data_IF_934135477188
#
_entry.id   IF_934135477188
#
_cell.length_a   1.000
_cell.length_b   1.000
_cell.length_c   1.000
_cell.angle_alpha   90.00
_cell.angle_beta   90.00
_cell.angle_gamma   90.00
#
_symmetry.space_group_name_H-M   'P 1'
#
loop_
_entity.id
_entity.type
_entity.pdbx_description
1 polymer ?
2 polymer ?
3 non-polymer ?
4 water ?
#
# COMPACT_ATOMS: atom_id res chain seq x y z
N UNK A 1 13.07 5.70 -8.92
CA UNK A 1 14.00 5.22 -7.90
C UNK A 1 14.08 3.71 -7.84
N UNK A 2 14.83 3.18 -6.87
CA UNK A 2 14.98 1.72 -6.76
C UNK A 2 13.70 1.07 -6.24
N UNK A 3 13.36 -0.07 -6.81
CA UNK A 3 12.23 -0.85 -6.32
C UNK A 3 12.69 -1.62 -5.10
N UNK A 4 11.96 -1.50 -3.99
CA UNK A 4 12.29 -2.15 -2.73
C UNK A 4 11.22 -3.17 -2.37
N UNK A 5 11.64 -4.25 -1.70
CA UNK A 5 10.73 -5.19 -1.07
C UNK A 5 10.73 -4.92 0.42
N UNK A 6 9.54 -4.69 0.97
CA UNK A 6 9.37 -4.25 2.35
C UNK A 6 8.38 -5.19 3.03
N UNK A 7 8.82 -5.78 4.14
CA UNK A 7 7.92 -6.72 4.84
C UNK A 7 7.22 -6.01 5.99
N UNK A 8 5.91 -6.19 6.04
CA UNK A 8 5.09 -5.72 7.13
C UNK A 8 4.49 -6.93 7.82
N UNK A 9 4.51 -6.92 9.15
CA UNK A 9 3.89 -7.97 9.95
C UNK A 9 2.73 -7.36 10.73
N UNK A 10 1.61 -8.07 10.78
CA UNK A 10 0.49 -7.55 11.55
C UNK A 10 -0.41 -8.69 11.98
N UNK A 11 -1.29 -8.38 12.91
CA UNK A 11 -2.31 -9.31 13.36
C UNK A 11 -3.66 -8.96 12.75
N UNK A 12 -4.61 -9.89 12.89
CA UNK A 12 -5.89 -9.77 12.19
C UNK A 12 -6.73 -8.60 12.67
N UNK A 13 -6.51 -8.12 13.89
CA UNK A 13 -7.30 -6.97 14.42
C UNK A 13 -6.70 -5.63 13.98
N UNK A 14 -5.57 -5.67 13.28
CA UNK A 14 -4.91 -4.44 12.84
C UNK A 14 -5.16 -4.19 11.36
N UNK A 15 -5.16 -2.91 11.00
CA UNK A 15 -5.03 -2.51 9.61
C UNK A 15 -3.56 -2.44 9.22
N UNK A 16 -3.32 -2.19 7.92
CA UNK A 16 -1.95 -1.91 7.49
C UNK A 16 -1.44 -0.60 8.06
N UNK A 17 -2.32 0.39 8.18
CA UNK A 17 -1.92 1.70 8.65
C UNK A 17 -1.49 2.65 7.56
N UNK A 18 -2.07 2.55 6.37
CA UNK A 18 -1.73 3.44 5.27
C UNK A 18 -3.00 3.98 4.65
N UNK A 19 -2.92 5.21 4.17
CA UNK A 19 -3.90 5.73 3.22
C UNK A 19 -3.29 5.68 1.83
N UNK A 20 -4.13 5.42 0.83
CA UNK A 20 -3.69 5.37 -0.57
C UNK A 20 -4.61 6.19 -1.46
N UNK A 21 -4.02 6.70 -2.53
CA UNK A 21 -4.75 7.36 -3.62
C UNK A 21 -4.35 6.67 -4.92
N UNK A 22 -5.09 6.95 -5.98
CA UNK A 22 -4.69 6.54 -7.31
C UNK A 22 -5.41 5.31 -7.81
N UNK A 23 -4.88 4.78 -8.91
CA UNK A 23 -5.48 3.65 -9.58
C UNK A 23 -5.71 3.93 -11.05
N UNK A 24 -6.11 2.86 -11.75
CA UNK A 24 -6.14 2.88 -13.22
C UNK A 24 -7.02 3.99 -13.77
N UNK A 25 -8.20 4.19 -13.17
CA UNK A 25 -9.13 5.19 -13.68
C UNK A 25 -8.59 6.61 -13.57
N UNK A 26 -7.63 6.84 -12.68
CA UNK A 26 -7.00 8.13 -12.45
C UNK A 26 -5.69 8.30 -13.21
N UNK A 27 -5.23 7.28 -13.92
CA UNK A 27 -4.01 7.40 -14.68
C UNK A 27 -2.77 7.56 -13.84
N UNK A 28 -2.84 7.17 -12.57
CA UNK A 28 -1.72 7.34 -11.65
C UNK A 28 -1.57 6.07 -10.83
N UNK A 29 -0.38 5.82 -10.31
CA UNK A 29 -0.14 4.60 -9.53
C UNK A 29 -0.95 4.60 -8.23
N UNK A 30 -1.01 3.42 -7.62
CA UNK A 30 -1.46 3.31 -6.23
C UNK A 30 -0.36 3.90 -5.36
N UNK A 31 -0.61 5.07 -4.77
CA UNK A 31 0.40 5.80 -4.01
C UNK A 31 0.02 5.86 -2.54
N UNK A 32 1.02 5.69 -1.68
CA UNK A 32 0.83 5.92 -0.25
C UNK A 32 0.74 7.42 -0.01
N UNK A 33 -0.38 7.85 0.58
CA UNK A 33 -0.59 9.26 0.89
C UNK A 33 -0.48 9.57 2.37
N UNK A 34 -0.56 8.57 3.25
CA UNK A 34 -0.39 8.80 4.68
C UNK A 34 0.08 7.52 5.36
N UNK A 35 0.98 7.66 6.33
CA UNK A 35 1.37 6.58 7.23
C UNK A 35 0.80 6.93 8.60
N UNK A 36 -0.07 6.08 9.12
CA UNK A 36 -0.85 6.39 10.31
C UNK A 36 -0.11 6.02 11.60
N UNK A 37 -0.21 6.85 12.64
CA UNK A 37 0.65 6.66 13.81
C UNK A 37 0.32 5.39 14.58
N UNK A 38 1.36 4.67 14.97
CA UNK A 38 1.21 3.52 15.84
C UNK A 38 0.76 2.24 15.18
N UNK A 39 0.47 2.25 13.89
CA UNK A 39 -0.01 1.08 13.17
C UNK A 39 1.15 0.38 12.47
N UNK A 40 0.92 -0.79 11.86
CA UNK A 40 2.06 -1.59 11.37
C UNK A 40 3.00 -0.88 10.42
N UNK A 41 2.49 -0.08 9.47
CA UNK A 41 3.39 0.56 8.52
C UNK A 41 4.34 1.53 9.23
N UNK A 42 3.82 2.26 10.22
CA UNK A 42 4.62 3.19 11.01
C UNK A 42 5.66 2.45 11.84
N UNK A 43 5.27 1.34 12.46
CA UNK A 43 6.17 0.60 13.34
C UNK A 43 7.25 -0.11 12.54
N UNK A 44 6.86 -0.79 11.47
CA UNK A 44 7.80 -1.66 10.78
C UNK A 44 8.78 -0.85 9.93
N UNK A 45 8.39 0.36 9.55
CA UNK A 45 9.24 1.19 8.72
C UNK A 45 9.36 0.63 7.31
N UNK A 46 10.02 1.40 6.46
CA UNK A 46 10.28 0.98 5.11
C UNK A 46 9.29 1.46 4.07
N UNK A 47 8.09 1.88 4.49
CA UNK A 47 7.09 2.44 3.59
C UNK A 47 6.97 3.93 3.86
N UNK A 48 6.86 4.71 2.79
CA UNK A 48 6.90 6.15 2.90
C UNK A 48 5.83 6.80 2.04
N UNK A 49 5.37 7.97 2.48
CA UNK A 49 4.47 8.75 1.64
C UNK A 49 5.13 9.01 0.30
N UNK A 50 4.36 8.85 -0.76
CA UNK A 50 4.86 9.04 -2.10
C UNK A 50 5.30 7.75 -2.78
N UNK A 51 5.41 6.65 -2.03
CA UNK A 51 5.76 5.37 -2.63
C UNK A 51 4.60 4.86 -3.47
N UNK A 52 4.91 4.33 -4.64
CA UNK A 52 3.95 3.58 -5.43
C UNK A 52 4.04 2.11 -5.04
N UNK A 53 2.89 1.45 -4.95
CA UNK A 53 2.84 0.03 -4.62
C UNK A 53 2.63 -0.73 -5.92
N UNK A 54 3.63 -1.53 -6.32
CA UNK A 54 3.53 -2.30 -7.58
C UNK A 54 2.90 -3.68 -7.34
N UNK A 55 3.06 -4.23 -6.14
CA UNK A 55 2.57 -5.57 -5.85
C UNK A 55 2.58 -5.75 -4.34
N UNK A 56 1.75 -6.68 -3.88
CA UNK A 56 1.73 -7.05 -2.47
C UNK A 56 1.55 -8.55 -2.39
N UNK A 57 2.45 -9.21 -1.67
CA UNK A 57 2.44 -10.68 -1.58
C UNK A 57 2.37 -11.33 -2.96
N UNK A 58 3.10 -10.77 -3.93
CA UNK A 58 3.10 -11.33 -5.26
C UNK A 58 1.85 -11.06 -6.07
N UNK A 59 0.91 -10.29 -5.55
CA UNK A 59 -0.28 -9.91 -6.30
C UNK A 59 0.02 -8.60 -7.01
N UNK A 60 0.00 -8.64 -8.35
CA UNK A 60 0.30 -7.47 -9.16
C UNK A 60 -0.82 -6.43 -9.04
N UNK A 61 -0.44 -5.22 -8.61
CA UNK A 61 -1.41 -4.12 -8.39
C UNK A 61 -1.39 -3.16 -9.58
N UNK A 62 -0.62 -3.47 -10.64
CA UNK A 62 -0.54 -2.60 -11.84
C UNK A 62 -1.88 -2.67 -12.59
N UNK A 63 -2.35 -1.55 -13.12
CA UNK A 63 -3.65 -1.48 -13.86
C UNK A 63 -4.85 -1.78 -12.96
N UNK A 64 -4.67 -1.90 -11.66
CA UNK A 64 -5.89 -2.10 -10.86
C UNK A 64 -6.59 -0.75 -10.74
N UNK A 65 -7.92 -0.81 -10.69
CA UNK A 65 -8.73 0.39 -10.36
C UNK A 65 -8.59 0.60 -8.84
N UNK A 66 -8.84 1.82 -8.38
CA UNK A 66 -8.65 2.18 -6.98
C UNK A 66 -9.28 1.15 -6.05
N UNK A 67 -10.56 0.86 -6.23
CA UNK A 67 -11.24 -0.02 -5.29
C UNK A 67 -10.68 -1.44 -5.33
N UNK A 68 -10.28 -1.90 -6.51
CA UNK A 68 -9.70 -3.27 -6.63
C UNK A 68 -8.39 -3.32 -5.82
N UNK A 69 -7.54 -2.31 -5.94
CA UNK A 69 -6.32 -2.28 -5.15
C UNK A 69 -6.61 -2.24 -3.66
N UNK A 70 -7.56 -1.40 -3.23
CA UNK A 70 -7.93 -1.35 -1.82
C UNK A 70 -8.35 -2.72 -1.33
N UNK A 71 -9.18 -3.42 -2.11
CA UNK A 71 -9.64 -4.74 -1.70
C UNK A 71 -8.46 -5.69 -1.51
N UNK A 72 -7.59 -5.79 -2.52
CA UNK A 72 -6.44 -6.68 -2.44
C UNK A 72 -5.58 -6.34 -1.23
N UNK A 73 -5.26 -5.06 -1.06
CA UNK A 73 -4.39 -4.69 0.04
C UNK A 73 -5.03 -5.03 1.38
N UNK A 74 -6.34 -4.79 1.51
CA UNK A 74 -7.03 -5.03 2.77
C UNK A 74 -7.12 -6.51 3.12
N UNK A 75 -7.01 -7.39 2.12
CA UNK A 75 -7.20 -8.84 2.36
C UNK A 75 -5.92 -9.52 2.85
N UNK A 76 -4.75 -8.95 2.57
CA UNK A 76 -3.52 -9.65 2.92
C UNK A 76 -3.40 -9.77 4.43
N UNK A 77 -2.89 -10.91 4.88
CA UNK A 77 -2.88 -11.21 6.33
C UNK A 77 -1.51 -11.68 6.81
N UNK A 78 -1.15 -11.23 8.00
CA UNK A 78 0.02 -11.75 8.69
C UNK A 78 1.35 -11.19 8.24
N UNK A 79 1.97 -11.84 7.26
CA UNK A 79 3.25 -11.42 6.70
C UNK A 79 2.96 -10.87 5.31
N UNK A 80 3.22 -9.58 5.10
CA UNK A 80 2.76 -8.87 3.92
C UNK A 80 3.94 -8.17 3.26
N UNK A 81 4.37 -8.68 2.11
CA UNK A 81 5.54 -8.15 1.43
C UNK A 81 5.13 -7.18 0.34
N UNK A 82 5.53 -5.93 0.50
CA UNK A 82 5.23 -4.87 -0.45
C UNK A 82 6.39 -4.73 -1.43
N UNK A 83 6.05 -4.51 -2.70
CA UNK A 83 7.01 -4.07 -3.71
C UNK A 83 6.70 -2.61 -4.00
N UNK A 84 7.60 -1.71 -3.60
CA UNK A 84 7.32 -0.27 -3.60
C UNK A 84 8.47 0.49 -4.23
N UNK A 85 8.15 1.67 -4.75
CA UNK A 85 9.16 2.48 -5.42
C UNK A 85 8.72 3.94 -5.41
N UNK A 86 9.68 4.84 -5.18
CA UNK A 86 9.47 6.26 -5.36
C UNK A 86 9.93 6.65 -6.76
N UNK A 87 9.05 7.34 -7.48
CA UNK A 87 9.33 7.90 -8.84
C UNK A 87 8.89 9.37 -8.80
N UNK B 4 -6.56 16.02 -4.23
CA UNK B 4 -8.03 16.00 -4.43
C UNK B 4 -8.47 14.59 -4.84
N UNK B 5 -7.53 13.65 -4.92
CA UNK B 5 -7.90 12.30 -5.33
C UNK B 5 -8.69 11.60 -4.22
N UNK B 6 -9.69 10.80 -4.59
CA UNK B 6 -10.29 9.86 -3.63
C UNK B 6 -9.21 9.10 -2.88
N UNK B 7 -9.37 8.99 -1.57
CA UNK B 7 -8.38 8.38 -0.70
C UNK B 7 -9.07 7.28 0.09
N UNK B 8 -8.37 6.17 0.28
CA UNK B 8 -8.86 5.08 1.09
C UNK B 8 -7.84 4.79 2.17
N UNK B 9 -8.39 4.27 3.37
CA UNK B 9 -7.50 3.86 4.43
C UNK B 9 -7.58 2.36 4.66
N UNK B 10 -6.34 1.68 4.76
CA UNK B 10 -6.27 0.23 4.82
C UNK B 10 -5.41 -0.17 6.00
X LIG C 1 -10.51 -5.04 11.64
X LIG C 1 -9.45 -5.26 10.56
X LIG C 1 -8.87 -3.94 10.07
X LIG C 1 -8.75 -2.94 11.22
X LIG C 1 -8.08 3.48 10.81
X LIG C 1 -8.67 4.48 11.08
X LIG C 1 -8.49 2.10 11.36
X LIG C 1 -7.52 1.20 11.76
X LIG C 1 -7.94 -0.03 12.26
X LIG C 1 -9.29 -0.38 12.31
X LIG C 1 -10.25 0.55 11.89
X LIG C 1 -9.84 1.80 11.40
X LIG C 1 -9.70 -1.79 12.85
X LIG C 1 -10.22 -3.84 12.54
X LIG C 1 -9.86 -2.73 11.91
#
# INVERSE_FOLDING_TARGET
GPIRKVLLLKEDHEGLGISITGGKEHGVPILISEIHPGQPADRCGGLHVGDAILAVNGVNLRDTKHKEAVTILSQQRGEIEFEVVYV
ANSRLPTSKI
VU1 C10 C11 C12 C13 CH OH C01 C02 C03 C04 C05 C06 C07 C09 N01
#
